data_IF_370576984562
#
_entry.id   IF_370576984562
#
_cell.length_a   1.000
_cell.length_b   1.000
_cell.length_c   1.000
_cell.angle_alpha   90.00
_cell.angle_beta   90.00
_cell.angle_gamma   90.00
#
_symmetry.space_group_name_H-M   'P 1'
#
loop_
_entity.id
_entity.type
_entity.pdbx_description
1 polymer ?
#
# COMPACT_ATOMS: atom_id res chain seq x y z
N UNK A 1 7.39 -5.51 -13.88
CA UNK A 1 8.17 -5.86 -12.47
C UNK A 1 8.21 -7.51 -12.44
N UNK A 2 9.16 -8.45 -12.79
CA UNK A 2 9.46 -9.70 -12.64
C UNK A 2 10.39 -10.13 -11.58
N UNK A 3 10.09 -10.85 -10.75
CA UNK A 3 10.96 -10.91 -9.33
C UNK A 3 10.46 -12.69 -8.90
N UNK A 4 11.41 -13.18 -8.03
CA UNK A 4 11.33 -14.09 -7.59
C UNK A 4 10.14 -14.32 -6.27
N UNK A 5 9.34 -15.37 -6.01
CA UNK A 5 8.50 -15.49 -5.33
C UNK A 5 8.79 -14.84 -3.86
N UNK A 6 9.50 -15.27 -3.11
CA UNK A 6 10.02 -14.71 -2.25
C UNK A 6 10.33 -13.56 -2.13
N UNK A 7 10.77 -12.48 -3.05
CA UNK A 7 10.91 -10.90 -3.32
C UNK A 7 9.62 -10.57 -3.51
N UNK A 8 8.99 -11.27 -3.96
CA UNK A 8 7.23 -10.68 -4.09
C UNK A 8 6.57 -10.34 -2.56
N UNK A 9 6.62 -11.84 -2.01
CA UNK A 9 6.43 -11.80 -0.25
C UNK A 9 7.06 -10.75 -0.01
N UNK A 10 8.46 -10.57 0.42
CA UNK A 10 9.09 -9.58 0.90
C UNK A 10 8.47 -8.30 0.57
N UNK A 11 8.23 -8.01 -0.40
CA UNK A 11 8.00 -6.20 -1.43
C UNK A 11 6.07 -6.67 -0.55
N UNK A 12 6.01 -7.24 -0.66
CA UNK A 12 4.10 -7.22 -0.15
C UNK A 12 3.94 -7.01 1.47
N UNK A 13 5.22 -7.38 2.24
CA UNK A 13 5.55 -7.11 4.27
C UNK A 13 4.94 -8.54 4.56
N UNK A 14 5.06 -10.17 3.74
CA UNK A 14 4.56 -10.86 3.89
C UNK A 14 6.02 -11.86 4.58
N UNK A 15 5.71 -12.23 5.56
CA UNK A 15 7.62 -12.76 5.87
C UNK A 15 7.90 -14.06 6.06
N UNK A 16 6.62 -14.57 5.20
CA UNK A 16 7.03 -16.32 4.56
C UNK A 16 6.64 -16.14 2.94
N UNK A 17 7.15 -17.73 2.58
CA UNK A 17 7.04 -17.63 0.82
C UNK A 17 5.46 -18.70 1.39
N UNK A 18 4.42 -17.99 0.71
CA UNK A 18 3.12 -18.65 0.53
C UNK A 18 2.60 -20.26 0.18
N UNK A 19 2.58 -21.25 0.57
CA UNK A 19 1.90 -22.44 -0.51
C UNK A 19 0.63 -22.06 -0.94
N UNK A 20 0.12 -23.12 -1.74
CA UNK A 20 -1.18 -23.13 -2.23
C UNK A 20 -2.15 -23.14 -1.04
N UNK A 21 -3.25 -22.51 -1.46
CA UNK A 21 -4.14 -22.29 -0.34
C UNK A 21 -4.18 -21.51 1.15
N UNK A 22 -2.53 -21.18 1.09
CA UNK A 22 -2.11 -20.04 2.44
C UNK A 22 -2.63 -18.93 2.05
N UNK A 23 -3.20 -17.91 2.60
CA UNK A 23 -3.46 -16.43 3.39
C UNK A 23 -2.86 -16.12 4.15
N UNK A 24 -2.48 -14.71 4.34
CA UNK A 24 -1.51 -14.25 5.07
C UNK A 24 -2.29 -12.32 5.30
N UNK A 25 -3.55 -12.83 6.28
CA UNK A 25 -4.67 -12.02 6.71
C UNK A 25 -4.27 -11.00 7.68
N UNK A 26 -3.95 -9.46 7.97
CA UNK A 26 -3.73 -8.77 8.60
C UNK A 26 -4.78 -7.64 8.91
N UNK A 27 -5.71 -7.62 10.03
CA UNK A 27 -6.78 -6.98 10.54
C UNK A 27 -5.95 -5.79 11.50
N UNK A 28 -6.91 -4.51 11.70
CA UNK A 28 -6.73 -4.18 12.56
C UNK A 28 -7.83 -3.34 12.85
N UNK A 29 -8.80 -3.40 14.69
CA UNK A 29 -9.69 -2.67 14.78
C UNK A 29 -9.48 -1.65 15.51
N UNK A 30 -10.38 -0.41 15.12
CA UNK A 30 -10.12 0.75 15.60
C UNK A 30 -11.70 1.01 16.42
N UNK A 31 -11.55 0.89 17.60
CA UNK A 31 -12.86 1.24 18.71
C UNK A 31 -13.44 2.53 18.68
N UNK A 32 -12.62 3.29 18.70
CA UNK A 32 -12.80 4.56 18.38
C UNK A 32 -13.36 5.41 17.59
N UNK A 33 -12.83 4.77 16.49
CA UNK A 33 -13.32 5.56 14.75
C UNK A 33 -14.51 4.30 14.43
N UNK A 34 -15.04 3.40 14.73
CA UNK A 34 -15.52 2.32 14.28
C UNK A 34 -15.19 1.05 13.09
N UNK A 35 -13.91 1.79 12.72
CA UNK A 35 -13.36 1.27 11.40
C UNK A 35 -12.14 -0.32 11.83
N UNK A 36 -12.51 -0.95 10.69
CA UNK A 36 -11.95 -2.63 10.72
C UNK A 36 -11.14 -1.83 9.28
N UNK A 37 -9.52 -2.33 9.00
CA UNK A 37 -8.73 -2.29 7.94
C UNK A 37 -8.73 -3.57 8.23
N UNK A 38 -8.55 -4.62 6.64
CA UNK A 38 -7.94 -5.75 6.59
C UNK A 38 -6.99 -5.59 5.32
N UNK A 39 -5.94 -6.02 5.96
CA UNK A 39 -5.25 -6.28 4.42
C UNK A 39 -4.69 -8.08 4.80
N UNK A 40 -4.87 -8.74 3.30
CA UNK A 40 -5.08 -9.65 2.80
C UNK A 40 -3.62 -10.10 1.84
N UNK A 41 -3.14 -11.30 1.88
CA UNK A 41 -2.44 -11.86 0.53
C UNK A 41 -3.06 -13.08 0.50
N UNK A 42 -3.53 -13.42 -0.32
CA UNK A 42 -4.01 -15.00 -0.97
C UNK A 42 -3.19 -16.00 -1.93
N UNK A 43 -2.68 -17.09 -1.68
CA UNK A 43 -2.47 -18.18 -3.22
C UNK A 43 -4.22 -18.26 -3.38
N UNK A 44 -3.56 -18.96 -4.45
CA UNK A 44 -4.52 -19.87 -4.64
C UNK A 44 -4.52 -21.39 -5.08
N UNK A 45 -5.30 -22.44 -5.25
CA UNK A 45 -5.56 -23.58 -5.15
C UNK A 45 -4.19 -24.31 -5.96
N UNK A 46 -3.77 -23.82 -6.93
CA UNK A 46 -2.21 -24.44 -7.66
C UNK A 46 -1.00 -23.87 -7.63
N UNK A 47 -0.75 -22.91 -6.48
CA UNK A 47 -0.09 -21.99 -6.42
C UNK A 47 0.74 -20.88 -7.54
N UNK A 48 -0.25 -20.72 -8.22
CA UNK A 48 0.03 -19.85 -9.70
C UNK A 48 -0.28 -18.37 -9.70
N UNK A 49 -1.24 -18.54 -8.13
CA UNK A 49 -1.93 -16.86 -8.37
C UNK A 49 -1.75 -16.14 -7.00
N UNK A 50 -1.85 -15.25 -7.41
CA UNK A 50 -1.31 -14.57 -6.12
C UNK A 50 -2.37 -13.84 -6.04
N UNK A 51 -3.07 -13.11 -5.19
CA UNK A 51 -3.93 -11.76 -4.66
C UNK A 51 -3.66 -11.07 -3.60
N UNK A 52 -3.18 -9.79 -3.48
CA UNK A 52 -3.46 -9.00 -2.20
C UNK A 52 -4.50 -7.89 -2.45
N UNK A 53 -5.15 -7.65 -1.24
CA UNK A 53 -6.24 -7.24 -1.30
C UNK A 53 -6.43 -6.76 -0.18
N UNK A 54 -6.80 -4.99 -0.03
CA UNK A 54 -7.02 -4.54 1.47
C UNK A 54 -8.21 -3.95 1.30
N UNK A 55 -9.03 -3.76 2.67
CA UNK A 55 -10.57 -3.64 3.12
C UNK A 55 -10.83 -2.78 3.83
N UNK A 56 -11.97 -1.79 3.42
CA UNK A 56 -12.26 -1.02 4.83
C UNK A 56 -13.58 -1.76 5.23
N UNK A 57 -13.85 -1.87 6.30
CA UNK A 57 -15.08 -1.78 6.96
C UNK A 57 -15.80 -0.86 8.49
N UNK A 58 -16.52 -0.39 8.13
CA UNK A 58 -17.55 0.74 8.88
C UNK A 58 -18.50 -0.16 9.83
N UNK A 59 -18.12 -0.03 10.96
CA UNK A 59 -19.47 -0.37 11.82
C UNK A 59 -20.60 0.29 11.84
N UNK A 60 -20.43 2.05 11.45
CA UNK A 60 -21.43 2.86 11.19
C UNK A 60 -21.38 3.71 9.95
N UNK A 61 -21.74 3.07 8.77
CA UNK A 61 -21.09 3.43 7.54
C UNK A 61 -21.33 4.99 7.29
N UNK A 62 -20.17 6.04 6.63
CA UNK A 62 -20.45 6.84 6.40
C UNK A 62 -21.47 7.48 5.69
N UNK A 63 -22.21 8.47 4.94
CA UNK A 63 -23.20 8.83 4.24
C UNK A 63 -22.81 8.79 2.80
N UNK A 64 -23.44 7.58 2.23
CA UNK A 64 -22.84 7.32 0.60
C UNK A 64 -21.89 6.30 0.64
N UNK A 65 -21.71 5.38 1.39
CA UNK A 65 -20.30 4.60 1.66
C UNK A 65 -21.13 3.22 2.12
N UNK A 66 -20.69 2.18 1.33
CA UNK A 66 -21.25 0.80 1.98
C UNK A 66 -20.50 0.56 3.31
N UNK A 67 -20.62 -0.16 3.95
CA UNK A 67 -20.02 -1.31 5.42
C UNK A 67 -19.28 -1.24 4.84
N UNK A 68 -18.69 -1.72 3.92
CA UNK A 68 -17.21 -2.57 3.47
C UNK A 68 -16.88 -1.86 1.83
N UNK A 69 -15.64 -1.67 1.75
CA UNK A 69 -15.46 -0.61 0.77
C UNK A 69 -13.93 -1.63 0.04
N UNK A 70 -13.80 -2.09 -1.07
CA UNK A 70 -12.45 -2.42 -1.76
C UNK A 70 -11.45 -1.16 -1.46
N UNK A 71 -10.43 -1.34 -0.83
CA UNK A 71 -9.51 0.00 -1.36
C UNK A 71 -8.50 -0.09 -2.59
N UNK A 72 -8.37 -1.32 -2.55
CA UNK A 72 -7.17 -1.96 -2.97
C UNK A 72 -7.13 -3.10 -3.58
N UNK A 73 -6.85 -3.91 -4.65
CA UNK A 73 -6.30 -5.48 -5.13
C UNK A 73 -5.37 -5.22 -6.13
N UNK A 74 -4.38 -6.35 -6.08
CA UNK A 74 -4.05 -6.53 -7.01
C UNK A 74 -3.69 -8.17 -7.21
N UNK A 75 -3.47 -8.96 -8.77
CA UNK A 75 -3.13 -9.72 -9.01
C UNK A 75 -1.79 -10.02 -9.22
N UNK A 76 -0.97 -11.12 -8.91
CA UNK A 76 0.48 -11.70 -9.75
C UNK A 76 0.27 -12.95 -10.34
N UNK A 77 0.77 -13.34 -11.23
CA UNK A 77 0.89 -15.04 -12.01
C UNK A 77 2.19 -15.00 -11.70
N UNK A 78 2.51 -16.88 -11.51
CA UNK A 78 3.69 -17.19 -11.90
C UNK A 78 3.98 -16.97 -13.36
N UNK A 79 5.55 -16.89 -13.47
CA UNK A 79 5.47 -16.91 -15.02
C UNK A 79 6.80 -17.95 -15.44
N UNK A 80 6.50 -18.59 -16.17
CA UNK A 80 7.74 -19.66 -17.00
C UNK A 80 7.76 -20.44 -15.48
N UNK A 81 9.08 -21.63 -15.97
CA UNK A 81 9.77 -22.22 -15.11
C UNK A 81 10.75 -21.86 -13.87
N UNK A 82 10.85 -20.28 -13.77
CA UNK A 82 11.92 -20.15 -13.01
C UNK A 82 11.90 -19.73 -11.73
N UNK A 83 10.05 -19.92 -11.05
CA UNK A 83 9.58 -19.28 -10.13
C UNK A 83 9.76 -18.21 -10.07
N UNK A 84 9.39 -17.35 -11.30
CA UNK A 84 9.38 -16.00 -11.64
C UNK A 84 7.95 -15.52 -11.29
N UNK A 85 7.83 -14.08 -11.00
CA UNK A 85 6.32 -14.17 -10.51
C UNK A 85 6.21 -12.62 -11.16
N UNK A 86 4.74 -12.21 -11.79
CA UNK A 86 4.62 -10.89 -12.52
C UNK A 86 3.12 -10.13 -11.87
N UNK A 87 3.09 -8.92 -11.42
CA UNK A 87 2.00 -8.36 -10.77
C UNK A 87 1.00 -8.35 -12.58
N UNK A 88 -0.13 -8.83 -12.95
CA UNK A 88 -0.78 -8.42 -14.04
C UNK A 88 -2.08 -7.32 -13.77
N UNK A 89 -2.52 -7.60 -12.88
CA UNK A 89 -3.52 -7.00 -12.64
C UNK A 89 -3.36 -5.42 -10.96
N UNK A 90 -4.57 -5.06 -11.53
CA UNK A 90 -4.64 -3.67 -9.86
C UNK A 90 -6.09 -3.34 -10.43
N UNK A 91 -6.62 -2.70 -9.09
CA UNK A 91 -7.97 -2.00 -9.04
C UNK A 91 -7.82 -1.21 -7.49
N UNK A 92 -8.15 0.41 -7.48
CA UNK A 92 -7.81 0.92 -6.71
C UNK A 92 -8.91 2.03 -6.42
N UNK A 93 -9.58 1.94 -5.26
CA UNK A 93 -11.22 2.05 -4.66
C UNK A 93 -12.57 2.02 -5.43
N UNK A 94 -12.36 0.36 -6.04
CA UNK A 94 -13.39 0.36 -6.56
C UNK A 94 -13.51 0.79 -8.21
N UNK A 95 -12.68 1.16 -8.24
CA UNK A 95 -11.84 1.81 -9.85
C UNK A 95 -11.19 0.90 -10.83
N UNK A 96 -11.99 0.85 -12.31
CA UNK A 96 -10.96 -0.17 -12.94
C UNK A 96 -9.61 0.23 -13.30
N UNK A 97 -8.86 -0.79 -14.24
CA UNK A 97 -7.80 -1.24 -14.43
C UNK A 97 -6.77 -0.32 -14.25
N UNK A 98 -6.13 0.86 -13.49
CA UNK A 98 -5.28 1.65 -13.06
C UNK A 98 -4.16 1.40 -13.98
N UNK A 99 -3.65 0.74 -14.85
CA UNK A 99 -2.64 -0.19 -15.73
C UNK A 99 -1.46 1.26 -16.50
N UNK A 100 -2.43 2.09 -16.46
CA UNK A 100 -1.92 3.28 -17.19
C UNK A 100 -0.50 3.83 -16.26
N UNK A 101 -0.70 4.26 -15.22
CA UNK A 101 0.00 4.77 -14.12
C UNK A 101 1.37 4.08 -14.75
N UNK A 102 2.46 4.96 -14.85
CA UNK A 102 4.29 4.01 -14.45
C UNK A 102 4.73 3.73 -13.78
N UNK A 103 5.28 2.54 -13.84
CA UNK A 103 5.69 1.89 -12.56
C UNK A 103 4.71 1.14 -11.64
N UNK A 104 3.12 1.06 -11.74
CA UNK A 104 1.95 0.46 -11.04
C UNK A 104 2.42 -0.62 -10.12
N UNK A 105 3.48 -1.59 -10.48
CA UNK A 105 3.70 -2.84 -10.15
C UNK A 105 4.44 -2.44 -8.99
N UNK A 106 5.46 -1.71 -9.18
CA UNK A 106 6.83 -1.41 -7.84
C UNK A 106 5.60 -0.30 -7.27
N UNK A 107 4.80 0.31 -7.26
CA UNK A 107 4.22 1.56 -6.76
C UNK A 107 3.32 0.71 -5.38
N UNK A 108 2.48 -0.72 -6.55
CA UNK A 108 1.42 -1.33 -5.78
C UNK A 108 2.00 -2.25 -4.94
N UNK A 109 3.16 -2.40 -4.59
CA UNK A 109 3.99 -3.30 -3.98
C UNK A 109 4.26 -2.20 -2.63
N UNK A 110 5.18 -1.23 -2.99
CA UNK A 110 5.38 0.06 -1.78
C UNK A 110 3.77 0.54 -0.69
N UNK A 111 2.64 0.52 -1.72
CA UNK A 111 1.57 1.13 -0.89
C UNK A 111 1.15 -0.03 0.46
N UNK A 112 1.10 -1.43 -0.33
CA UNK A 112 0.55 -2.28 0.12
C UNK A 112 1.61 -2.50 1.29
N UNK A 113 2.35 -2.43 1.07
CA UNK A 113 3.74 -2.74 2.27
C UNK A 113 3.80 -1.50 2.94
N UNK A 114 3.15 -0.29 2.88
CA UNK A 114 3.03 0.33 3.85
C UNK A 114 1.39 0.64 4.62
N UNK A 115 0.74 0.00 3.97
CA UNK A 115 -0.63 -0.58 4.84
C UNK A 115 -0.18 -1.42 5.34
N UNK A 116 0.81 -2.48 5.50
CA UNK A 116 0.70 -3.38 6.43
C UNK A 116 1.84 -2.85 7.28
N UNK A 117 2.81 -1.88 6.65
CA UNK A 117 3.65 -1.41 8.27
C UNK A 117 2.60 -0.72 9.01
N UNK A 118 1.53 -0.15 8.77
CA UNK A 118 0.66 0.70 9.69
C UNK A 118 0.12 0.01 10.57
N UNK A 119 -1.01 -1.61 10.32
CA UNK A 119 -1.64 -2.41 10.70
C UNK A 119 -0.69 -2.92 11.76
N UNK A 120 0.72 -3.44 11.61
CA UNK A 120 1.57 -4.17 12.61
C UNK A 120 1.94 -3.12 13.40
N UNK A 121 1.55 -1.87 13.01
CA UNK A 121 1.62 -0.95 14.67
C UNK A 121 0.32 -0.79 14.88
N UNK A 122 -0.51 -1.78 14.46
CA UNK A 122 -2.11 -1.12 15.27
C UNK A 122 -2.79 0.22 15.53
N UNK A 123 -2.59 0.57 13.95
CA UNK A 123 -3.00 1.61 13.55
C UNK A 123 -3.92 1.52 11.94
N UNK A 124 -5.08 2.49 11.80
CA UNK A 124 -5.61 2.30 10.39
C UNK A 124 -4.71 3.52 9.47
N UNK A 125 -5.02 2.55 8.70
CA UNK A 125 -3.78 3.89 7.72
C UNK A 125 -4.78 4.28 6.97
N UNK A 126 -4.40 5.80 6.75
CA UNK A 126 -5.20 6.76 5.36
C UNK A 126 -4.84 6.47 4.18
N UNK A 127 -5.44 5.40 4.20
CA UNK A 127 -5.70 5.16 2.23
C UNK A 127 -5.60 6.03 1.63
N UNK A 128 -6.51 7.55 1.64
CA UNK A 128 -6.34 8.58 0.75
C UNK A 128 -5.02 8.70 0.55
N UNK A 129 -4.28 9.51 1.26
CA UNK A 129 -2.98 9.86 1.67
C UNK A 129 -2.16 9.12 0.82
N UNK A 130 -1.97 7.58 1.65
CA UNK A 130 -1.10 6.56 0.96
C UNK A 130 -1.22 6.70 -0.90
N UNK A 131 -2.43 6.49 -1.12
CA UNK A 131 -2.91 6.43 -2.96
C UNK A 131 -2.27 7.90 -3.33
N UNK A 132 -2.36 8.79 -2.86
CA UNK A 132 -1.20 10.50 -3.36
C UNK A 132 -0.34 10.11 -3.27
N UNK A 133 0.36 9.80 -1.83
CA UNK A 133 1.70 9.51 -1.82
C UNK A 133 2.17 8.51 -2.81
N UNK A 134 1.92 7.46 -3.11
CA UNK A 134 2.48 6.33 -3.69
C UNK A 134 2.17 6.51 -5.80
N UNK A 135 1.07 7.09 -5.76
CA UNK A 135 0.35 6.91 -7.20
C UNK A 135 0.27 8.18 -8.20
N UNK A 136 0.18 8.77 -6.82
CA UNK A 136 -0.50 10.42 -7.67
C UNK A 136 0.88 11.41 -7.18
N UNK A 137 2.21 11.22 -6.40
CA UNK A 137 3.28 11.85 -6.53
C UNK A 137 4.02 11.56 -8.09
N UNK A 138 4.01 12.84 -8.75
CA UNK A 138 5.24 12.70 -9.47
C UNK A 138 6.17 12.23 -9.60
N UNK A 139 7.43 10.99 -9.89
CA UNK A 139 8.45 10.82 -9.82
C UNK A 139 9.52 11.70 -9.62
N UNK A 140 9.48 12.77 -8.66
CA UNK A 140 10.40 14.02 -8.49
C UNK A 140 11.37 13.66 -7.36
N UNK A 141 11.45 12.78 -7.04
CA UNK A 141 12.28 11.75 -6.10
C UNK A 141 12.96 10.27 -6.91
N UNK A 142 13.78 11.11 -8.07
CA UNK A 142 14.69 10.32 -7.82
C UNK A 142 15.75 10.15 -6.76
N UNK A 143 16.05 8.79 -6.23
CA UNK A 143 17.55 8.05 -5.63
C UNK A 143 18.24 9.34 -4.76
N UNK A 144 17.37 9.81 -3.79
CA UNK A 144 18.25 10.12 -2.66
C UNK A 144 17.84 9.76 -1.31
N UNK A 145 18.15 8.25 -1.14
CA UNK A 145 18.29 8.03 0.08
C UNK A 145 19.82 7.44 0.69
N UNK A 146 20.73 7.68 0.58
CA UNK A 146 21.60 8.20 1.09
C UNK A 146 22.46 9.13 2.27
N UNK A 147 22.61 8.72 3.35
CA UNK A 147 23.31 9.66 4.08
C UNK A 147 22.04 10.45 5.36
N UNK A 148 23.15 9.98 6.64
CA UNK A 148 21.97 10.83 7.92
C UNK A 148 22.80 11.96 8.03
N UNK A 149 22.48 12.77 8.49
CA UNK A 149 23.08 14.53 8.74
C UNK A 149 21.97 15.74 8.68
N UNK A 150 21.98 15.79 10.06
CA UNK A 150 21.01 16.79 10.73
C UNK A 150 21.18 18.15 9.99
N UNK A 151 20.16 18.76 9.46
CA UNK A 151 19.85 20.30 9.12
C UNK A 151 18.70 20.87 9.91
N UNK A 152 18.67 21.52 10.56
CA UNK A 152 17.63 22.39 11.18
C UNK A 152 16.52 22.76 10.43
N UNK A 153 15.26 22.97 9.85
CA UNK A 153 14.27 23.76 9.31
C UNK A 153 14.85 25.11 9.29
N UNK A 154 15.08 25.22 7.75
CA UNK A 154 15.26 26.68 7.15
C UNK A 154 14.06 27.28 7.57
N UNK A 155 14.01 28.05 8.36
CA UNK A 155 12.98 29.31 8.62
C UNK A 155 13.21 30.42 7.40
N UNK A 156 12.48 30.68 6.16
CA UNK A 156 12.36 32.05 5.65
C UNK A 156 12.18 33.23 6.27
N UNK A 157 13.36 33.62 6.46
CA UNK A 157 13.79 35.14 6.81
C UNK A 157 12.76 36.11 6.42
N UNK A 158 11.90 36.12 5.33
CA UNK A 158 10.57 37.01 4.82
C UNK A 158 9.17 36.75 5.91
N UNK A 159 9.23 35.94 6.36
CA UNK A 159 8.06 36.02 7.72
C UNK A 159 8.22 36.81 9.22
N UNK A 160 9.58 36.87 9.09
CA UNK A 160 10.15 37.55 10.41
C UNK A 160 10.14 39.40 10.63
N UNK A 161 9.60 40.03 9.11
CA UNK A 161 9.73 41.35 9.12
C UNK A 161 7.90 42.18 9.34
N UNK A 162 7.38 40.76 9.64
CA UNK A 162 5.84 41.56 9.66
C UNK A 162 5.40 41.56 11.37
N UNK A 163 6.01 41.45 11.86
CA UNK A 163 5.69 41.05 13.67
C UNK A 163 6.03 41.50 14.78
N UNK A 164 6.49 42.77 14.11
CA UNK A 164 6.72 43.95 15.42
C UNK A 164 6.31 45.43 13.98
N UNK A 165 4.85 45.69 14.36
CA UNK A 165 4.45 46.95 14.09
C UNK A 165 3.13 46.83 14.82
N UNK A 166 3.38 47.06 16.85
CA UNK A 166 2.44 47.23 17.03
C UNK A 166 3.48 48.07 18.81
#
# INVERSE_FOLDING_TARGET
>A
MRVLKKELMDKLGVGYELGAYDAYPLSYYDGDSGRTCNAEVRMDADGQELEAEIQMMYDTPPEGKASMVQCFWIKANAVGTAGEWELTDIKLQDEPEVKEIGRWQEKSCKFFGAVIQELQTDTIPDIEDLIDLHFHSRDKLGDQRQGGGGKSPKIKANQLLNMKKM
#
